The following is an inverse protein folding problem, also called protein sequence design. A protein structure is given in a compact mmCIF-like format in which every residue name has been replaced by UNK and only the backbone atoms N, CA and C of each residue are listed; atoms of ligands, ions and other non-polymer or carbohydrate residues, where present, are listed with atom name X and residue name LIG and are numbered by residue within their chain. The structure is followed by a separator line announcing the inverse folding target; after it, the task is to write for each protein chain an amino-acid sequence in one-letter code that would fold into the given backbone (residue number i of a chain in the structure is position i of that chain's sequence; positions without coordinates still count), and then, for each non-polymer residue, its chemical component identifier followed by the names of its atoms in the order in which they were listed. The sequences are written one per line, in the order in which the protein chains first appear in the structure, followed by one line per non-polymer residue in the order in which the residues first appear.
data_IF_751167600529
#
_entry.id   IF_751167600529
#
_cell.length_a   1.000
_cell.length_b   1.000
_cell.length_c   1.000
_cell.angle_alpha   90.00
_cell.angle_beta   90.00
_cell.angle_gamma   90.00
#
_symmetry.space_group_name_H-M   'P 1'
#
loop_
_entity.id
_entity.type
_entity.pdbx_description
1 polymer ?
#
# COMPACT_ATOMS: atom_id res chain seq x y z
N UNK A 1 27.40 4.05 -10.59
CA UNK A 1 25.85 4.18 -11.14
C UNK A 1 25.45 5.99 -9.89
N UNK A 2 24.97 6.23 -11.22
CA UNK A 2 24.58 8.06 -11.07
C UNK A 2 23.50 7.80 -9.82
N UNK A 3 23.43 8.31 -9.27
CA UNK A 3 22.51 9.15 -7.62
C UNK A 3 21.27 9.62 -8.52
N UNK A 4 21.86 10.59 -9.64
CA UNK A 4 20.72 11.73 -10.17
C UNK A 4 19.74 10.69 -11.13
N UNK A 5 20.23 9.42 -11.33
CA UNK A 5 19.18 8.26 -12.31
C UNK A 5 18.30 8.00 -11.39
N UNK A 6 18.63 7.67 -10.38
CA UNK A 6 18.03 6.69 -9.12
C UNK A 6 16.77 7.71 -8.90
N UNK A 7 17.30 9.22 -8.54
CA UNK A 7 16.21 10.13 -8.10
C UNK A 7 14.89 10.28 -8.92
N UNK A 8 15.54 10.42 -10.62
CA UNK A 8 14.57 10.09 -11.64
C UNK A 8 14.07 9.56 -11.75
N UNK A 9 14.27 8.43 -11.94
CA UNK A 9 13.12 7.06 -11.77
C UNK A 9 12.13 6.88 -10.56
N UNK A 10 12.26 7.42 -9.88
CA UNK A 10 11.78 7.34 -8.49
C UNK A 10 10.50 8.82 -8.67
N UNK A 11 11.68 9.81 -9.17
CA UNK A 11 10.26 10.90 -9.49
C UNK A 11 9.02 10.88 -10.85
N UNK A 12 9.90 9.78 -11.89
CA UNK A 12 9.17 9.46 -13.07
C UNK A 12 8.08 8.10 -12.65
N UNK A 13 8.60 7.62 -11.51
CA UNK A 13 7.58 6.30 -11.01
C UNK A 13 6.24 6.89 -10.33
N UNK A 14 6.17 8.23 -9.07
CA UNK A 14 5.71 9.30 -8.69
C UNK A 14 5.00 9.82 -9.83
N UNK A 15 5.33 10.42 -10.79
CA UNK A 15 4.37 11.42 -11.52
C UNK A 15 3.85 10.72 -12.03
N UNK A 16 3.94 9.22 -12.42
CA UNK A 16 3.09 8.15 -13.78
C UNK A 16 1.88 7.99 -12.53
N UNK A 17 2.30 7.55 -11.17
CA UNK A 17 1.11 7.16 -10.12
C UNK A 17 -0.11 8.43 -10.24
N UNK A 18 0.50 9.85 -10.22
CA UNK A 18 -0.02 11.29 -10.29
C UNK A 18 -0.71 11.68 -11.55
N UNK A 19 -0.57 11.03 -12.33
CA UNK A 19 -0.96 11.05 -13.96
C UNK A 19 -1.99 10.29 -14.38
N UNK A 20 -1.51 8.97 -13.78
CA UNK A 20 -3.08 8.13 -13.68
C UNK A 20 -3.96 8.23 -12.04
N UNK A 21 -3.77 8.77 -10.98
CA UNK A 21 -4.64 9.05 -10.32
C UNK A 21 -5.29 10.29 -10.84
N UNK A 22 -4.83 11.37 -11.59
CA UNK A 22 -5.68 12.50 -12.47
C UNK A 22 -6.55 12.45 -13.27
N UNK A 23 -6.23 10.90 -14.38
CA UNK A 23 -7.13 10.57 -15.18
C UNK A 23 -8.32 10.22 -14.50
N UNK A 24 -7.68 9.34 -13.34
CA UNK A 24 -9.46 8.49 -12.35
C UNK A 24 -9.70 9.22 -11.22
N UNK A 25 -9.27 10.66 -11.43
CA UNK A 25 -10.41 11.52 -10.88
C UNK A 25 -11.01 12.45 -11.23
N UNK A 26 -10.51 12.44 -13.13
CA UNK A 26 -11.19 13.52 -13.86
C UNK A 26 -12.49 13.51 -14.51
N UNK A 27 -13.15 12.40 -13.99
CA UNK A 27 -14.44 11.97 -15.13
C UNK A 27 -15.69 12.06 -13.47
N UNK A 28 -15.84 13.07 -12.75
CA UNK A 28 -17.40 13.34 -11.90
C UNK A 28 -17.02 15.18 -12.04
N UNK A 29 -18.54 15.12 -12.12
CA UNK A 29 -18.92 17.15 -12.48
C UNK A 29 -19.02 17.78 -11.30
N UNK A 30 -18.77 18.82 -11.03
CA UNK A 30 -19.11 20.29 -10.55
C UNK A 30 -19.50 20.09 -9.51
N UNK A 31 -19.59 19.06 -8.90
CA UNK A 31 -20.39 19.32 -6.76
C UNK A 31 -19.92 18.44 -5.67
N UNK A 32 -18.46 18.16 -5.90
CA UNK A 32 -18.03 17.62 -5.15
C UNK A 32 -16.29 17.94 -4.85
N UNK A 33 -16.34 18.80 -5.12
CA UNK A 33 -15.00 20.09 -5.55
C UNK A 33 -14.15 20.28 -3.40
N UNK A 34 -15.49 20.21 -2.78
CA UNK A 34 -15.04 20.68 -0.93
C UNK A 34 -14.59 19.21 -0.91
N UNK A 35 -14.93 17.75 -0.85
CA UNK A 35 -15.26 17.08 0.20
C UNK A 35 -13.97 16.24 -0.79
N UNK A 36 -14.00 15.70 -2.11
CA UNK A 36 -12.89 15.34 -2.56
C UNK A 36 -11.44 15.83 -2.31
N UNK A 37 -11.35 17.16 -1.88
CA UNK A 37 -10.16 18.10 -1.64
C UNK A 37 -9.29 17.77 -0.67
N UNK A 38 -10.49 17.13 0.28
CA UNK A 38 -10.66 17.01 2.09
C UNK A 38 -10.32 15.41 1.72
N UNK A 39 -10.34 14.91 0.90
CA UNK A 39 -9.97 13.14 0.78
C UNK A 39 -8.62 13.02 0.33
N UNK A 40 -8.30 13.71 -0.88
CA UNK A 40 -7.01 13.97 -1.40
C UNK A 40 -6.06 14.52 -0.63
N UNK A 41 -6.13 15.54 0.42
CA UNK A 41 -5.39 15.77 1.26
C UNK A 41 -5.15 15.13 2.76
N UNK A 42 -6.34 14.40 3.03
CA UNK A 42 -6.25 13.49 3.80
C UNK A 42 -5.10 12.41 3.44
N UNK A 43 -5.31 12.23 2.10
CA UNK A 43 -4.59 11.12 1.15
C UNK A 43 -3.16 11.38 1.04
N UNK A 44 -2.81 12.43 1.15
CA UNK A 44 -1.29 12.99 1.18
C UNK A 44 -0.46 12.85 2.15
N UNK A 45 -1.32 13.50 3.23
CA UNK A 45 -1.49 13.52 4.91
C UNK A 45 -0.93 11.89 5.30
N UNK A 46 -1.81 11.22 5.07
CA UNK A 46 -1.70 10.11 5.71
C UNK A 46 -0.73 8.87 4.91
N UNK A 47 -0.37 9.63 3.75
CA UNK A 47 0.75 8.79 2.74
C UNK A 47 2.02 9.61 3.32
N UNK A 48 2.71 10.50 3.77
CA UNK A 48 3.63 11.34 4.33
C UNK A 48 3.63 10.63 6.09
N UNK A 49 2.46 9.93 6.50
CA UNK A 49 2.81 9.45 7.94
C UNK A 49 3.42 8.05 7.85
N UNK A 50 2.16 7.76 7.18
CA UNK A 50 2.85 5.85 7.13
C UNK A 50 4.23 5.59 6.56
N UNK A 51 5.32 5.05 7.37
CA UNK A 51 6.62 4.60 6.45
C UNK A 51 6.34 3.42 5.75
N UNK A 52 7.23 3.31 4.31
CA UNK A 52 6.97 2.20 3.13
C UNK A 52 7.94 1.07 4.19
N UNK A 53 7.21 -0.09 3.82
CA UNK A 53 7.14 -1.55 3.86
C UNK A 53 8.34 -1.82 3.06
N UNK A 54 9.57 -2.22 4.05
CA UNK A 54 10.29 -3.20 3.24
C UNK A 54 10.46 -4.38 4.68
N UNK A 55 10.08 -5.44 3.65
CA UNK A 55 10.17 -7.07 4.15
C UNK A 55 11.78 -7.07 4.48
N UNK A 56 11.90 -7.67 5.71
CA UNK A 56 13.27 -8.36 6.39
C UNK A 56 13.17 -9.29 6.95
N UNK A 57 12.73 -10.81 6.62
CA UNK A 57 12.36 -11.77 7.79
C UNK A 57 13.70 -12.20 8.30
N UNK A 58 15.20 -11.75 7.99
CA UNK A 58 15.86 -12.01 8.29
C UNK A 58 16.45 -11.08 9.71
N UNK A 59 16.16 -10.10 9.36
CA UNK A 59 15.64 -8.60 10.94
C UNK A 59 14.55 -8.70 11.91
N UNK A 60 13.31 -9.94 11.61
CA UNK A 60 12.44 -10.21 11.81
C UNK A 60 11.20 -8.70 11.53
N UNK A 61 11.62 -8.17 10.32
CA UNK A 61 10.59 -7.26 9.76
C UNK A 61 9.64 -7.49 8.99
N UNK A 62 8.61 -8.03 9.61
CA UNK A 62 7.32 -8.57 8.79
C UNK A 62 5.84 -7.55 8.64
N UNK A 63 5.18 -8.36 7.72
CA UNK A 63 4.57 -6.95 6.97
C UNK A 63 3.70 -7.12 8.48
N UNK A 64 3.20 -8.07 9.31
CA UNK A 64 2.06 -8.01 10.35
C UNK A 64 2.64 -7.11 11.59
N UNK A 65 4.16 -6.67 11.73
CA UNK A 65 4.79 -6.21 12.52
C UNK A 65 4.58 -4.34 12.46
N UNK A 66 5.01 -4.46 10.94
CA UNK A 66 4.83 -2.74 10.06
C UNK A 66 3.34 -2.36 10.22
N UNK A 67 2.06 -3.45 10.16
CA UNK A 67 0.84 -3.16 9.61
C UNK A 67 0.09 -3.15 10.74
N UNK A 68 0.48 -3.81 12.04
CA UNK A 68 0.28 -3.34 13.51
C UNK A 68 0.51 -1.69 13.91
N UNK A 69 1.91 -1.32 13.76
CA UNK A 69 2.40 -0.14 14.14
C UNK A 69 1.36 0.99 13.37
N UNK A 70 1.13 0.29 12.06
CA UNK A 70 0.54 1.62 10.73
C UNK A 70 -0.73 1.60 10.56
N UNK A 71 -1.28 0.29 11.52
CA UNK A 71 -2.88 0.29 11.30
C UNK A 71 -4.12 1.35 11.68
N UNK A 72 -3.47 2.21 12.59
CA UNK A 72 -4.44 3.28 13.25
C UNK A 72 -4.67 4.15 11.94
N UNK A 73 -3.41 4.37 11.55
CA UNK A 73 -4.01 5.13 10.17
C UNK A 73 -4.86 4.64 8.79
N UNK A 74 -5.11 3.90 8.80
CA UNK A 74 -5.70 2.90 8.11
C UNK A 74 -7.17 2.58 8.54
N UNK A 75 -7.18 2.50 9.87
CA UNK A 75 -8.66 2.32 10.58
C UNK A 75 -8.95 3.64 10.97
N UNK A 76 -8.26 4.54 11.92
CA UNK A 76 -8.67 5.46 12.18
C UNK A 76 -8.68 7.04 11.59
N UNK A 77 -7.58 7.12 10.95
CA UNK A 77 -7.64 8.39 10.01
C UNK A 77 -8.47 8.13 8.99
N UNK A 78 -7.79 6.81 8.56
CA UNK A 78 -8.14 6.47 7.08
C UNK A 78 -9.94 6.24 7.06
N UNK A 79 -10.76 5.96 7.93
CA UNK A 79 -11.47 5.94 8.02
C UNK A 79 -12.85 6.47 7.55
N UNK A 80 -12.39 7.59 6.64
CA UNK A 80 -13.33 8.28 6.14
C UNK A 80 -12.79 8.29 4.05
N UNK A 81 -11.91 7.45 3.88
CA UNK A 81 -11.07 6.76 2.86
C UNK A 81 -12.53 5.79 2.15
N UNK A 82 -12.19 6.24 1.00
CA UNK A 82 -12.66 4.99 0.33
C UNK A 82 -11.83 3.78 0.13
N UNK A 83 -12.65 2.23 0.44
CA UNK A 83 -11.37 1.00 0.34
C UNK A 83 -10.50 1.28 -0.87
N UNK A 84 -10.99 1.57 -2.24
CA UNK A 84 -10.23 1.49 -3.45
C UNK A 84 -8.72 2.20 -2.67
N UNK A 85 -9.29 3.78 -2.02
CA UNK A 85 -8.06 4.68 -2.08
C UNK A 85 -7.46 4.00 -0.99
N UNK A 86 -7.70 3.37 0.33
CA UNK A 86 -6.51 2.61 0.93
C UNK A 86 -5.97 1.25 0.27
N UNK A 87 -6.68 1.14 -0.43
CA UNK A 87 -6.09 -0.44 -0.86
C UNK A 87 -4.68 0.44 -1.54
N UNK A 88 -5.01 1.61 -2.85
CA UNK A 88 -4.22 2.27 -3.30
C UNK A 88 -2.91 2.95 -2.30
N UNK A 89 -3.07 3.38 -1.16
CA UNK A 89 -2.53 3.84 -0.45
C UNK A 89 -1.17 2.86 0.41
N UNK A 90 -2.20 1.84 0.32
CA UNK A 90 -1.59 0.56 1.15
C UNK A 90 -0.78 -0.07 0.14
N UNK A 91 -0.85 -0.23 -1.08
CA UNK A 91 0.13 -0.65 -2.41
C UNK A 91 0.78 0.38 -2.32
N UNK A 92 0.74 1.61 -2.68
CA UNK A 92 1.76 2.62 -2.44
C UNK A 92 2.92 2.97 -1.54
N UNK A 93 2.72 2.02 -0.33
CA UNK A 93 3.47 2.04 0.74
C UNK A 93 4.26 0.41 0.83
N UNK A 94 3.93 -0.25 -0.09
CA UNK A 94 4.57 -1.06 -0.08
C UNK A 94 6.15 -1.28 -0.63
N UNK A 95 7.45 -1.86 -0.58
CA UNK A 95 8.48 -1.71 -1.23
C UNK A 95 8.25 -1.88 -2.83
N UNK A 96 8.93 -1.75 -3.73
CA UNK A 96 8.92 -2.12 -5.35
C UNK A 96 9.39 -3.55 -5.11
N UNK A 97 10.21 -4.33 -4.94
CA UNK A 97 10.29 -5.95 -4.54
C UNK A 97 8.58 -6.31 -4.34
N UNK A 98 8.21 -5.62 -3.32
CA UNK A 98 7.35 -6.65 -2.42
C UNK A 98 5.47 -6.06 -3.14
N UNK A 99 5.70 -5.00 -3.96
CA UNK A 99 4.21 -4.81 -4.49
C UNK A 99 4.30 -5.53 -5.86
N UNK A 100 5.94 -5.71 -6.79
CA UNK A 100 5.53 -6.88 -7.68
C UNK A 100 5.47 -8.07 -7.06
N UNK A 101 5.84 -8.61 -6.45
CA UNK A 101 5.71 -10.11 -5.67
C UNK A 101 3.86 -9.79 -5.40
N UNK A 102 3.86 -9.20 -5.07
CA UNK A 102 2.30 -9.09 -4.55
C UNK A 102 1.23 -8.92 -6.16
N UNK A 103 1.71 -7.99 -6.90
CA UNK A 103 1.33 -7.70 -8.66
C UNK A 103 1.31 -9.11 -8.96
N UNK A 104 2.07 -9.36 -9.27
CA UNK A 104 2.53 -10.84 -9.98
C UNK A 104 1.51 -11.73 -9.62
N UNK A 105 1.06 -12.22 -8.39
CA UNK A 105 0.45 -13.09 -7.16
C UNK A 105 -0.68 -13.10 -7.88
N UNK A 106 -1.21 -11.70 -7.75
CA UNK A 106 -2.73 -10.91 -8.16
C UNK A 106 -3.49 -11.04 -9.18
N UNK A 107 -2.55 -11.20 -10.36
CA UNK A 107 -2.50 -11.28 -11.89
C UNK A 107 -4.01 -12.54 -11.96
N UNK A 108 -4.88 -12.53 -12.90
CA UNK A 108 -4.91 -11.50 -13.74
C UNK A 108 -5.85 -10.39 -13.19
N UNK A 109 -6.06 -10.28 -11.86
CA UNK A 109 -7.16 -9.75 -10.94
C UNK A 109 -6.58 -7.96 -10.86
N UNK A 110 -7.29 -6.91 -10.96
CA UNK A 110 -6.59 -5.43 -10.33
C UNK A 110 -6.88 -5.53 -8.56
N UNK A 111 -5.54 -5.16 -8.44
CA UNK A 111 -5.38 -5.17 -6.86
C UNK A 111 -6.23 -4.20 -6.58
N UNK A 112 -6.60 -2.76 -7.32
CA UNK A 112 -7.42 -1.49 -6.90
C UNK A 112 -8.82 -2.36 -6.70
N UNK A 113 -9.46 -3.45 -7.47
CA UNK A 113 -10.12 -3.68 -7.52
C UNK A 113 -10.59 -4.84 -6.18
N UNK A 114 -9.75 -5.35 -5.47
CA UNK A 114 -9.73 -5.75 -3.94
C UNK A 114 -9.89 -5.66 -2.92
N UNK A 115 -10.44 -6.11 -2.30
CA UNK A 115 -11.25 -5.67 -0.47
C UNK A 115 -9.95 -5.17 -0.13
N UNK A 116 -9.64 -4.07 0.72
CA UNK A 116 -8.51 -3.90 1.75
C UNK A 116 -7.88 -4.90 2.72
N UNK A 117 -9.25 -5.16 2.91
CA UNK A 117 -8.77 -6.87 4.90
C UNK A 117 -8.47 -7.75 3.80
N UNK A 118 -8.60 -7.99 2.57
CA UNK A 118 -8.23 -9.02 1.65
C UNK A 118 -6.52 -9.03 1.21
N UNK A 119 -6.03 -7.92 0.91
CA UNK A 119 -5.32 -7.48 0.62
C UNK A 119 -4.06 -7.33 1.68
N UNK A 120 -4.28 -6.89 2.63
CA UNK A 120 -3.99 -6.92 4.31
C UNK A 120 -3.43 -8.46 4.24
N UNK A 121 -4.52 -9.32 4.29
CA UNK A 121 -4.38 -10.79 4.51
C UNK A 121 -3.60 -11.27 3.57
N UNK A 122 -3.38 -11.25 2.88
CA UNK A 122 -2.11 -11.73 1.50
C UNK A 122 -1.32 -11.30 2.02
N UNK A 123 -1.09 -10.04 1.99
CA UNK A 123 0.31 -9.40 2.41
C UNK A 123 1.03 -10.18 3.44
N UNK A 124 -0.56 -10.34 4.57
CA UNK A 124 0.77 -11.26 6.12
C UNK A 124 0.82 -12.23 5.54
N UNK A 125 -0.16 -13.07 4.82
CA UNK A 125 0.64 -14.33 4.14
C UNK A 125 2.04 -14.65 3.87
N UNK A 126 2.11 -13.68 2.70
CA UNK A 126 3.26 -13.97 1.60
C UNK A 126 4.62 -13.28 2.73
N UNK A 127 4.27 -12.41 3.33
CA UNK A 127 5.22 -11.87 4.85
C UNK A 127 5.12 -11.95 5.90
N UNK A 128 5.11 -12.83 6.00
CA UNK A 128 5.56 -13.55 7.69
C UNK A 128 6.25 -14.45 7.31
N UNK A 129 7.02 -14.52 8.87
CA UNK A 129 8.16 -14.95 9.05
C UNK A 129 7.45 -16.51 9.20
N UNK A 130 8.34 -17.42 8.48
CA UNK A 130 8.59 -18.32 8.12
C UNK A 130 8.89 -19.68 9.35
N UNK A 131 8.98 -18.78 10.19
CA UNK A 131 9.74 -19.63 11.69
C UNK A 131 8.66 -19.39 12.39
N UNK A 132 7.41 -18.55 12.44
CA UNK A 132 6.05 -18.42 12.74
C UNK A 132 5.16 -19.74 12.52
N UNK A 133 5.51 -20.52 11.17
CA UNK A 133 4.81 -20.98 10.27
C UNK A 133 5.35 -22.95 11.08
N UNK A 134 6.63 -22.89 12.25
CA UNK A 134 7.00 -23.78 12.06
C UNK A 134 6.72 -24.62 13.70
N UNK A 135 6.06 -23.28 14.55
CA UNK A 135 5.52 -23.72 15.98
C UNK A 135 4.40 -24.41 15.51
N UNK A 136 3.58 -24.47 14.51
CA UNK A 136 2.01 -24.85 14.33
C UNK A 136 2.65 -26.95 14.31
N UNK A 137 3.91 -27.08 13.66
CA UNK A 137 4.10 -28.23 13.53
C UNK A 137 4.48 -29.43 14.47
N UNK A 138 5.37 -28.59 15.64
CA UNK A 138 5.75 -29.55 17.00
C UNK A 138 4.78 -29.71 18.05
N UNK A 139 3.47 -29.54 18.06
CA UNK A 139 2.59 -30.18 18.66
C UNK A 139 1.67 -31.64 17.88
N UNK A 140 2.02 -32.01 17.43
CA UNK A 140 1.34 -33.31 17.86
C UNK A 140 2.00 -34.84 17.59
#
# INVERSE_FOLDING_TARGET
MDEKAFERLMKAQTEQFSQLFKEFCGNKSKVEDSVEKESADLYWKLQSLVGEFNADIEKGVTFESWFDKNKSFFLVDGKSLAEEVKVRLLATKLGSVEYAKISQKLMPQKLESMKFESLVDELKKEFCDPRSKLVRRTKS
#
